data_IF_875788407343
#
_entry.id   IF_875788407343
#
_cell.length_a   1.000
_cell.length_b   1.000
_cell.length_c   1.000
_cell.angle_alpha   90.00
_cell.angle_beta   90.00
_cell.angle_gamma   90.00
#
_symmetry.space_group_name_H-M   'P 1'
#
loop_
_entity.id
_entity.type
_entity.pdbx_description
1 polymer ?
#
# COMPACT_ATOMS: atom_id res chain seq x y z
N UNK A 1 3.45 -17.20 16.76
CA UNK A 1 3.76 -17.51 15.52
C UNK A 1 3.11 -16.24 14.63
N UNK A 2 3.27 -15.62 14.16
CA UNK A 2 2.52 -14.88 12.68
C UNK A 2 1.74 -15.03 12.12
N UNK A 3 0.98 -15.05 11.49
CA UNK A 3 0.25 -15.74 10.31
C UNK A 3 0.60 -14.84 9.14
N UNK A 4 1.04 -14.61 8.86
CA UNK A 4 2.05 -13.48 7.97
C UNK A 4 2.33 -14.43 6.91
N UNK A 5 1.83 -14.81 5.56
CA UNK A 5 2.15 -15.24 4.34
C UNK A 5 2.36 -14.83 3.16
N UNK A 6 3.94 -15.31 2.55
CA UNK A 6 4.28 -14.21 1.55
C UNK A 6 3.71 -15.03 0.32
N UNK A 7 2.34 -14.58 -0.26
CA UNK A 7 1.86 -15.33 -1.50
C UNK A 7 2.15 -14.12 -2.40
N UNK A 8 2.67 -15.55 -3.94
CA UNK A 8 3.17 -15.06 -5.45
C UNK A 8 2.35 -15.15 -6.05
N UNK A 9 1.42 -14.64 -6.03
CA UNK A 9 0.11 -13.73 -6.37
C UNK A 9 0.55 -13.00 -7.96
N UNK A 10 0.07 -13.45 -9.04
CA UNK A 10 -0.08 -12.94 -10.70
C UNK A 10 -1.15 -12.93 -11.11
N UNK A 11 -1.48 -11.78 -10.94
CA UNK A 11 -3.17 -11.61 -11.46
C UNK A 11 -2.90 -11.22 -13.40
N UNK A 12 -3.57 -11.08 -13.97
CA UNK A 12 -3.47 -11.20 -15.37
C UNK A 12 -4.85 -10.11 -15.82
N UNK A 13 -4.64 -8.85 -15.81
CA UNK A 13 -5.17 -7.89 -16.62
C UNK A 13 -5.42 -7.96 -17.71
N UNK A 14 -6.55 -7.47 -18.15
CA UNK A 14 -7.29 -7.46 -19.88
C UNK A 14 -6.42 -5.85 -20.00
N UNK A 15 -6.16 -6.23 -21.50
CA UNK A 15 -5.39 -4.87 -22.02
C UNK A 15 -6.83 -3.33 -22.01
N UNK A 16 -7.96 -3.51 -22.24
CA UNK A 16 -8.63 -2.79 -22.29
C UNK A 16 -9.53 -2.01 -20.93
N UNK A 17 -9.26 -0.81 -20.63
CA UNK A 17 -10.03 0.03 -18.83
C UNK A 17 -11.19 -0.48 -18.99
N UNK A 18 -12.33 -0.75 -19.55
CA UNK A 18 -13.42 -1.32 -19.77
C UNK A 18 -13.59 -2.42 -19.75
N UNK A 19 -12.80 -3.36 -19.53
CA UNK A 19 -12.43 -4.92 -19.02
C UNK A 19 -12.19 -4.98 -17.86
N UNK A 20 -11.28 -4.14 -17.58
CA UNK A 20 -11.00 -3.78 -15.90
C UNK A 20 -11.99 -3.54 -14.93
N UNK A 21 -12.72 -2.28 -15.62
CA UNK A 21 -13.67 -2.06 -14.54
C UNK A 21 -14.98 -1.91 -15.20
N UNK A 22 -15.53 -3.19 -15.40
CA UNK A 22 -16.60 -3.67 -15.65
C UNK A 22 -17.94 -3.27 -14.74
N UNK A 23 -18.66 -2.26 -14.90
CA UNK A 23 -19.76 -1.54 -14.28
C UNK A 23 -19.96 -1.33 -13.17
N UNK A 24 -18.76 -0.52 -12.95
CA UNK A 24 -18.31 -0.19 -11.09
C UNK A 24 -18.60 0.97 -10.78
N UNK A 25 -18.84 1.66 -10.10
CA UNK A 25 -18.67 2.92 -9.70
C UNK A 25 -18.38 3.74 -9.93
N UNK A 26 -18.08 4.79 -11.24
CA UNK A 26 -17.02 5.53 -11.53
C UNK A 26 -16.00 6.42 -10.68
N UNK A 27 -16.97 7.00 -9.44
CA UNK A 27 -16.45 7.56 -8.25
C UNK A 27 -15.51 6.59 -7.38
N UNK A 28 -15.82 5.78 -7.23
CA UNK A 28 -15.12 4.74 -6.13
C UNK A 28 -14.02 3.82 -7.09
N UNK A 29 -14.20 3.50 -8.20
CA UNK A 29 -13.10 3.27 -8.80
C UNK A 29 -11.70 4.14 -9.31
N UNK A 30 -12.21 5.47 -9.70
CA UNK A 30 -11.37 6.42 -9.74
C UNK A 30 -10.21 7.03 -8.44
N UNK A 31 -10.83 6.58 -7.44
CA UNK A 31 -10.14 6.30 -5.81
C UNK A 31 -9.47 5.29 -6.13
N UNK A 32 -9.73 3.93 -6.16
CA UNK A 32 -8.76 3.27 -6.19
C UNK A 32 -8.15 3.35 -6.91
N UNK A 33 -8.12 3.47 -8.28
CA UNK A 33 -7.41 3.53 -9.14
C UNK A 33 -5.91 4.72 -8.74
N UNK A 34 -6.49 5.73 -8.54
CA UNK A 34 -5.56 7.25 -8.22
C UNK A 34 -4.68 6.37 -6.64
N UNK A 35 -5.03 5.64 -6.06
CA UNK A 35 -4.56 5.06 -4.94
C UNK A 35 -3.69 3.66 -5.19
N UNK A 36 -3.88 3.00 -6.00
CA UNK A 36 -3.30 1.93 -6.70
C UNK A 36 -1.68 2.59 -7.77
N UNK A 37 -1.66 3.83 -8.25
CA UNK A 37 -0.88 4.69 -8.97
C UNK A 37 0.51 5.38 -7.84
N UNK A 38 -0.10 5.29 -6.26
CA UNK A 38 0.93 5.58 -5.57
C UNK A 38 1.76 4.26 -5.16
N UNK A 39 1.13 3.09 -5.16
CA UNK A 39 1.68 2.10 -4.57
C UNK A 39 3.26 1.70 -4.82
N UNK A 40 3.61 1.75 -6.26
CA UNK A 40 4.99 1.70 -6.84
C UNK A 40 5.91 2.30 -6.59
N UNK A 41 5.85 4.11 -5.79
CA UNK A 41 6.62 4.27 -4.87
C UNK A 41 6.62 4.30 -3.81
N UNK A 42 5.84 4.00 -2.77
CA UNK A 42 5.37 3.74 -1.42
C UNK A 42 5.82 2.92 -0.69
N UNK A 43 4.93 1.49 -1.56
CA UNK A 43 5.80 0.57 -0.52
C UNK A 43 7.04 -0.18 -1.05
N UNK A 44 7.99 0.59 -1.72
CA UNK A 44 9.73 0.37 -2.07
C UNK A 44 9.69 1.04 -0.85
N UNK A 45 9.46 1.94 -0.51
CA UNK A 45 10.27 3.11 0.57
C UNK A 45 9.37 2.35 1.68
N UNK A 46 8.52 1.66 2.03
CA UNK A 46 8.19 1.32 3.37
C UNK A 46 9.55 -0.07 3.64
N UNK A 47 9.47 -0.85 2.24
CA UNK A 47 10.48 -1.95 2.63
C UNK A 47 11.91 -1.40 3.06
N UNK A 48 12.46 -0.74 2.03
CA UNK A 48 13.69 0.43 2.61
C UNK A 48 13.52 0.98 4.11
N UNK A 49 12.96 1.48 4.17
CA UNK A 49 12.43 1.20 5.86
C UNK A 49 12.38 0.63 7.07
N UNK A 50 12.07 -0.84 6.43
CA UNK A 50 11.92 -1.95 7.24
C UNK A 50 13.23 -2.87 7.14
N UNK A 51 14.16 -2.54 6.12
CA UNK A 51 15.38 -3.54 6.27
C UNK A 51 16.36 -2.93 6.74
N UNK A 52 16.28 -1.42 7.24
CA UNK A 52 17.41 -0.39 7.59
C UNK A 52 17.65 -0.62 9.12
N UNK A 53 15.91 -0.57 9.34
CA UNK A 53 15.85 -1.28 11.02
C UNK A 53 16.05 -2.21 11.03
N UNK A 54 15.43 -3.03 10.63
CA UNK A 54 15.62 -4.71 10.60
C UNK A 54 16.97 -5.24 11.75
N UNK A 55 18.34 -4.93 11.43
CA UNK A 55 19.38 -5.12 12.16
C UNK A 55 19.65 -5.28 13.76
N UNK A 56 18.33 -3.81 14.03
CA UNK A 56 18.43 -3.23 15.19
C UNK A 56 16.95 -3.75 16.28
N UNK A 57 16.22 -4.80 15.49
CA UNK A 57 15.48 -5.22 16.25
C UNK A 57 15.37 -6.53 16.55
N UNK A 58 15.57 -6.73 18.08
CA UNK A 58 16.18 -7.90 18.94
C UNK A 58 15.41 -8.93 19.23
N UNK A 59 13.63 -8.51 19.19
CA UNK A 59 12.75 -9.25 18.90
C UNK A 59 12.73 -9.95 17.44
N UNK A 60 12.73 -11.72 17.99
CA UNK A 60 13.27 -12.71 17.09
C UNK A 60 11.76 -12.51 16.22
N UNK A 61 10.63 -12.59 16.62
CA UNK A 61 9.58 -12.79 16.15
C UNK A 61 9.52 -11.72 15.57
N UNK A 62 9.42 -10.91 16.03
CA UNK A 62 9.09 -9.01 14.97
C UNK A 62 10.07 -9.03 13.74
N UNK A 63 11.32 -9.92 14.18
CA UNK A 63 12.27 -9.60 13.24
C UNK A 63 12.07 -10.51 11.83
N UNK A 64 11.51 -11.76 11.98
CA UNK A 64 10.91 -12.38 11.35
C UNK A 64 9.35 -11.89 10.24
N UNK A 65 8.80 -11.14 11.24
CA UNK A 65 7.35 -10.71 10.64
C UNK A 65 7.91 -9.64 9.96
N UNK A 66 8.55 -8.60 10.31
CA UNK A 66 9.54 -7.61 9.30
C UNK A 66 9.81 -8.01 7.98
N UNK A 67 10.53 -9.19 8.29
CA UNK A 67 11.06 -9.71 6.58
C UNK A 67 9.51 -10.18 5.74
N UNK A 68 8.66 -10.82 6.40
CA UNK A 68 7.53 -11.68 5.93
C UNK A 68 6.98 -10.02 5.06
N UNK A 69 6.36 -9.30 5.60
CA UNK A 69 5.98 -7.68 5.84
C UNK A 69 6.97 -7.53 4.18
N UNK A 70 7.74 -7.31 4.55
CA UNK A 70 8.77 -6.89 3.21
C UNK A 70 8.95 -7.66 1.99
N UNK A 71 8.09 -8.58 2.28
CA UNK A 71 8.00 -9.93 0.85
C UNK A 71 6.65 -9.69 0.61
N UNK A 72 5.53 -9.32 1.57
CA UNK A 72 3.99 -8.71 1.00
C UNK A 72 4.24 -7.89 0.17
N UNK A 73 4.80 -6.79 0.65
CA UNK A 73 4.99 -5.39 0.04
C UNK A 73 5.39 -5.58 -1.12
N UNK A 74 6.55 -6.50 -1.58
CA UNK A 74 7.05 -6.74 -2.45
C UNK A 74 6.00 -7.24 -3.99
N UNK A 75 5.08 -8.13 -3.32
CA UNK A 75 4.25 -8.52 -4.31
C UNK A 75 2.85 -7.39 -4.42
N UNK A 76 2.93 -6.58 -3.62
CA UNK A 76 1.86 -5.57 -3.92
C UNK A 76 2.04 -4.66 -4.77
N UNK A 77 3.28 -4.00 -4.60
CA UNK A 77 4.10 -2.95 -5.45
C UNK A 77 3.59 -3.64 -7.25
N UNK A 78 4.47 -5.00 -7.29
CA UNK A 78 4.84 -5.58 -8.58
C UNK A 78 3.32 -5.70 -9.17
N UNK A 79 2.23 -6.22 -8.57
CA UNK A 79 1.12 -5.80 -9.27
C UNK A 79 0.58 -4.74 -9.67
N UNK A 80 0.64 -3.86 -8.47
CA UNK A 80 -0.43 -2.77 -8.64
C UNK A 80 0.53 -2.12 -10.05
N UNK A 81 2.25 -2.10 -10.19
CA UNK A 81 2.65 -1.76 -11.41
C UNK A 81 1.89 -2.51 -12.75
N UNK A 82 2.05 -3.39 -12.53
CA UNK A 82 1.76 -3.87 -14.52
C UNK A 82 0.16 -3.42 -14.19
N UNK A 83 -0.57 -2.86 -13.53
CA UNK A 83 -1.93 -2.71 -13.70
C UNK A 83 -2.41 -1.17 -14.01
N UNK A 84 -1.50 -0.37 -13.55
CA UNK A 84 -0.88 1.46 -13.49
C UNK A 84 -0.36 1.52 -14.85
N UNK A 85 0.15 0.55 -15.81
CA UNK A 85 0.47 0.49 -16.90
C UNK A 85 0.10 0.52 -18.16
N UNK A 86 -1.30 -0.30 -17.55
CA UNK A 86 -2.84 -0.39 -18.49
C UNK A 86 -3.32 1.21 -18.05
N UNK A 87 -3.28 1.82 -16.87
CA UNK A 87 -4.44 3.11 -16.68
C UNK A 87 -3.23 3.99 -17.75
N UNK A 88 -2.36 4.20 -17.42
CA UNK A 88 -1.57 5.07 -17.55
C UNK A 88 -1.89 5.39 -19.01
N UNK A 89 -1.42 4.05 -19.31
CA UNK A 89 -1.85 4.02 -21.00
C UNK A 89 -2.74 4.27 -22.14
N UNK A 90 -3.80 4.71 -21.29
CA UNK A 90 -5.41 4.34 -21.75
C UNK A 90 -5.93 5.37 -22.01
N UNK A 91 -5.36 6.69 -20.33
CA UNK A 91 -5.97 8.19 -20.76
C UNK A 91 -5.43 9.05 -21.53
N UNK A 92 -5.88 10.12 -22.08
CA UNK A 92 -5.23 11.01 -22.39
C UNK A 92 -3.84 11.04 -22.88
N UNK A 93 -2.67 11.27 -23.86
CA UNK A 93 -1.73 11.39 -24.02
C UNK A 93 -0.94 12.27 -22.89
N UNK A 94 -1.27 13.59 -23.00
CA UNK A 94 -0.94 14.64 -22.15
C UNK A 94 -1.35 14.44 -20.62
N UNK A 95 -2.58 13.56 -20.57
CA UNK A 95 -2.61 13.40 -19.03
C UNK A 95 -1.77 12.58 -18.69
N UNK A 96 -1.35 11.10 -19.53
CA UNK A 96 -0.47 10.27 -18.79
C UNK A 96 0.89 10.46 -18.49
N UNK A 97 1.14 11.53 -19.52
CA UNK A 97 2.55 12.36 -18.94
C UNK A 97 2.42 12.99 -17.98
N UNK A 98 1.39 13.56 -17.66
CA UNK A 98 1.28 14.32 -16.26
C UNK A 98 1.22 13.74 -15.10
N UNK A 99 0.56 12.74 -15.30
CA UNK A 99 0.42 11.14 -14.09
C UNK A 99 1.86 10.52 -13.95
N UNK A 100 2.73 10.72 -14.92
CA UNK A 100 3.96 9.92 -14.68
C UNK A 100 5.08 10.96 -14.12
N UNK A 101 4.74 11.89 -14.42
CA UNK A 101 5.68 12.79 -13.94
C UNK A 101 5.49 13.06 -12.08
N UNK A 102 4.24 13.29 -11.67
CA UNK A 102 3.27 13.20 -10.27
C UNK A 102 4.47 11.62 -9.73
N UNK A 103 3.90 10.59 -10.28
CA UNK A 103 4.34 9.83 -9.55
C UNK A 103 5.82 9.33 -9.55
N UNK A 104 7.14 10.22 -10.54
CA UNK A 104 8.20 10.14 -10.37
C UNK A 104 8.61 11.35 -9.70
N UNK A 105 8.13 12.54 -9.47
CA UNK A 105 8.06 13.19 -8.54
C UNK A 105 8.13 12.54 -6.75
N UNK A 106 6.88 11.56 -6.52
CA UNK A 106 6.58 10.44 -5.58
C UNK A 106 7.53 9.98 -5.44
N UNK A 107 8.29 9.32 -6.07
CA UNK A 107 8.94 8.25 -5.84
C UNK A 107 10.70 9.16 -5.38
N UNK A 108 10.64 10.59 -5.87
CA UNK A 108 12.12 10.84 -5.71
C UNK A 108 11.44 11.89 -4.33
N UNK A 109 10.23 11.49 -3.80
CA UNK A 109 10.31 12.36 -2.45
C UNK A 109 10.62 11.30 -1.56
N UNK A 110 10.08 9.80 -1.70
CA UNK A 110 10.28 8.86 -0.87
C UNK A 110 11.65 8.02 -0.80
N UNK A 111 12.21 8.45 -1.88
CA UNK A 111 14.02 8.39 -2.06
C UNK A 111 14.85 9.39 -0.99
N UNK A 112 14.48 10.82 -1.63
CA UNK A 112 14.59 11.80 -0.37
C UNK A 112 14.66 11.34 0.80
N UNK A 113 13.29 11.07 1.51
CA UNK A 113 12.94 10.59 2.68
C UNK A 113 13.71 9.32 3.42
N UNK A 114 14.08 8.70 2.56
CA UNK A 114 15.75 7.43 2.35
C UNK A 114 16.87 8.03 3.23
N UNK A 115 16.79 8.73 2.14
CA UNK A 115 18.46 9.11 2.32
C UNK A 115 19.00 10.42 3.15
N UNK A 116 17.43 11.17 3.25
CA UNK A 116 17.86 12.25 4.28
C UNK A 116 17.51 12.48 5.87
N UNK A 117 16.58 11.55 5.91
CA UNK A 117 15.62 11.65 7.17
C UNK A 117 16.32 10.64 8.33
N UNK A 118 15.94 10.60 9.19
CA UNK A 118 16.60 9.93 10.58
C UNK A 118 15.66 8.71 10.16
N UNK A 119 15.92 7.27 10.68
CA UNK A 119 15.32 6.42 10.69
C UNK A 119 14.05 6.26 11.72
N UNK A 120 13.94 6.94 12.70
CA UNK A 120 12.85 7.21 13.81
C UNK A 120 11.95 7.98 12.72
N UNK A 121 11.85 8.89 12.02
CA UNK A 121 11.14 9.54 10.91
C UNK A 121 10.71 8.52 9.93
N UNK A 122 11.34 8.32 9.21
CA UNK A 122 11.09 6.81 8.66
C UNK A 122 10.13 5.94 9.38
N UNK A 123 10.46 5.56 10.76
CA UNK A 123 9.54 4.66 10.87
C UNK A 123 8.09 4.99 11.57
N UNK A 124 7.95 6.41 11.81
CA UNK A 124 7.02 7.08 12.30
C UNK A 124 6.35 7.04 11.09
N UNK A 125 6.67 7.58 9.85
CA UNK A 125 5.67 7.39 9.06
C UNK A 125 5.38 6.43 8.24
N UNK A 126 6.10 6.00 8.14
CA UNK A 126 5.48 4.26 7.78
C UNK A 126 4.42 3.72 8.51
N UNK A 127 4.70 3.58 9.99
CA UNK A 127 3.93 3.26 10.73
C UNK A 127 2.28 3.79 10.50
N UNK A 128 2.37 5.29 10.32
CA UNK A 128 1.53 6.16 10.34
C UNK A 128 1.13 5.99 9.04
N UNK A 129 1.74 5.39 7.66
CA UNK A 129 0.86 5.18 7.03
C UNK A 129 0.16 3.48 6.59
N UNK A 130 0.69 2.65 7.51
CA UNK A 130 -0.03 1.28 7.64
C UNK A 130 -1.38 1.67 8.63
N UNK A 131 -1.09 2.44 9.37
CA UNK A 131 -2.49 2.77 10.28
C UNK A 131 -3.52 3.06 9.38
N UNK A 132 -3.17 3.48 8.23
CA UNK A 132 -4.14 4.21 7.61
C UNK A 132 -4.71 2.88 6.16
N UNK A 133 -3.78 2.62 5.69
CA UNK A 133 -4.21 1.44 4.77
C UNK A 133 -4.91 0.09 5.58
N UNK A 134 -4.54 -0.04 6.73
CA UNK A 134 -5.29 -1.24 7.44
C UNK A 134 -6.45 -0.38 7.91
N UNK A 135 -6.73 0.39 8.45
CA UNK A 135 -8.28 1.07 8.44
C UNK A 135 -8.95 1.25 6.90
N UNK A 136 -8.22 1.66 5.95
CA UNK A 136 -8.80 1.61 4.81
C UNK A 136 -9.39 0.08 4.24
N UNK A 137 -8.65 -1.18 4.61
CA UNK A 137 -8.69 -2.34 4.31
C UNK A 137 -9.97 -2.95 5.14
N UNK A 138 -9.76 -2.91 6.32
CA UNK A 138 -10.94 -2.86 7.20
C UNK A 138 -12.32 -2.92 6.88
N UNK A 139 -12.20 -1.16 6.42
CA UNK A 139 -13.65 -0.97 6.28
C UNK A 139 -13.68 -1.15 4.63
N UNK A 140 -13.29 -1.68 3.80
CA UNK A 140 -13.49 -2.14 2.29
C UNK A 140 -13.74 -3.69 2.56
N UNK A 141 -13.32 -4.57 3.76
CA UNK A 141 -13.47 -5.65 4.09
C UNK A 141 -15.21 -5.78 4.45
N UNK A 142 -15.19 -4.63 5.69
CA UNK A 142 -16.70 -4.71 6.06
C UNK A 142 -17.66 -4.77 5.51
N UNK A 143 -17.79 -3.82 4.20
CA UNK A 143 -18.62 -3.22 3.08
C UNK A 143 -19.45 -4.54 2.21
N UNK A 144 -17.77 -5.15 1.75
CA UNK A 144 -17.82 -6.40 1.51
C UNK A 144 -18.42 -7.33 1.72
N UNK A 145 -19.04 -7.88 3.20
CA UNK A 145 -19.28 -8.59 3.96
C UNK A 145 -20.94 -8.16 4.34
N UNK A 146 -20.79 -6.88 4.42
CA UNK A 146 -22.68 -6.60 3.99
C UNK A 146 -23.23 -6.57 3.02
N UNK A 147 -22.79 -6.73 1.94
CA UNK A 147 -23.25 -6.82 0.92
C UNK A 147 -22.98 -5.28 -0.07
N UNK A 148 -22.28 -4.13 0.43
CA UNK A 148 -22.38 -2.95 -0.05
C UNK A 148 -21.15 -3.31 -1.17
N UNK A 149 -21.67 -3.36 -1.85
CA UNK A 149 -20.00 -3.81 -2.81
C UNK A 149 -19.49 -2.53 -3.62
N UNK A 150 -18.16 -1.42 -2.45
CA UNK A 150 -17.40 -1.40 -3.63
C UNK A 150 -16.34 -2.61 -4.04
N UNK A 151 -16.17 -3.52 -3.97
CA UNK A 151 -15.28 -4.47 -4.45
C UNK A 151 -16.32 -6.34 -4.85
N UNK A 152 -17.88 -5.10 -5.57
CA UNK A 152 -17.98 -6.72 -6.06
C UNK A 152 -18.93 -7.65 -5.26
N UNK A 153 -19.45 -8.18 -5.85
CA UNK A 153 -20.38 -9.71 -5.19
C UNK A 153 -19.03 -10.74 -5.56
N UNK A 154 -19.03 -11.72 -4.05
CA UNK A 154 -17.80 -12.76 -4.38
C UNK A 154 -18.45 -14.30 -5.28
N UNK A 155 -17.82 -14.22 -6.46
CA UNK A 155 -18.02 -14.91 -7.41
C UNK A 155 -17.81 -13.61 -8.82
N UNK A 156 -18.12 -12.51 -8.93
CA UNK A 156 -17.75 -12.30 -10.31
C UNK A 156 -16.86 -11.05 -10.17
N UNK A 157 -16.05 -11.79 -9.42
CA UNK A 157 -14.77 -10.26 -9.26
C UNK A 157 -13.64 -10.53 -10.07
N UNK A 158 -13.78 -9.65 -11.27
CA UNK A 158 -12.19 -9.38 -12.03
C UNK A 158 -11.21 -9.21 -11.51
N UNK A 159 -9.96 -9.52 -12.47
CA UNK A 159 -8.32 -9.19 -11.52
C UNK A 159 -8.51 -8.24 -10.94
N UNK A 160 -8.90 -7.09 -11.19
CA UNK A 160 -8.81 -5.38 -10.53
C UNK A 160 -9.57 -5.77 -8.93
N UNK A 161 -10.54 -6.39 -8.62
CA UNK A 161 -11.28 -6.48 -7.26
C UNK A 161 -10.79 -7.68 -6.79
N UNK A 162 -10.26 -8.49 -7.55
CA UNK A 162 -9.05 -9.46 -6.75
C UNK A 162 -7.68 -8.76 -6.14
N UNK A 163 -7.29 -8.35 -7.08
CA UNK A 163 -6.16 -7.38 -6.63
C UNK A 163 -6.35 -6.61 -5.26
N UNK A 164 -7.19 -5.82 -4.91
CA UNK A 164 -7.25 -4.98 -4.04
C UNK A 164 -7.96 -5.69 -3.00
N UNK A 165 -8.99 -7.38 -3.22
CA UNK A 165 -9.35 -8.31 -2.18
C UNK A 165 -8.48 -8.90 -1.33
N UNK A 166 -7.28 -9.26 -2.10
CA UNK A 166 -6.19 -9.69 -1.99
C UNK A 166 -5.03 -8.92 -0.94
N UNK A 167 -4.99 -7.39 -1.57
CA UNK A 167 -4.24 -6.76 -1.01
C UNK A 167 -4.37 -5.92 0.32
N UNK A 168 -5.89 -5.58 0.34
CA UNK A 168 -6.46 -5.64 1.99
C UNK A 168 -6.76 -6.82 3.19
N UNK A 169 -6.97 -8.13 2.24
CA UNK A 169 -6.47 -8.90 3.36
C UNK A 169 -4.86 -9.43 4.26
N UNK A 170 -3.76 -8.98 3.09
CA UNK A 170 -2.12 -9.00 3.33
C UNK A 170 -1.88 -7.32 4.30
N UNK A 171 -2.74 -6.28 3.87
CA UNK A 171 -2.53 -5.44 5.20
C UNK A 171 -3.33 -5.44 6.65
N UNK A 172 -4.18 -6.63 6.22
CA UNK A 172 -4.47 -6.82 8.19
C UNK A 172 -3.91 -7.82 8.55
N UNK A 173 -3.24 -8.73 7.69
CA UNK A 173 -2.66 -9.90 8.42
C UNK A 173 -1.23 -8.99 9.27
N UNK A 174 -0.77 -7.50 8.19
CA UNK A 174 0.97 -7.54 8.59
C UNK A 174 0.53 -6.16 9.58
N UNK A 175 -0.58 -5.24 9.78
CA UNK A 175 -1.06 -4.37 10.31
C UNK A 175 -0.12 -4.29 11.64
N UNK A 176 0.70 -5.02 12.46
CA UNK A 176 1.00 -4.37 13.90
C UNK A 176 2.56 -4.87 13.57
N UNK A 177 2.99 -4.71 12.44
CA UNK A 177 4.47 -5.17 11.90
C UNK A 177 5.45 -3.85 11.93
N UNK A 178 4.86 -2.72 11.16
CA UNK A 178 5.23 -1.47 11.55
C UNK A 178 4.90 -1.07 12.85
N UNK A 179 4.01 -0.76 13.32
CA UNK A 179 3.76 -0.66 14.89
C UNK A 179 4.70 -0.87 16.05
N UNK A 180 5.07 -2.04 15.99
CA UNK A 180 5.65 -3.46 16.44
C UNK A 180 7.23 -2.47 16.29
N UNK A 181 7.64 -2.48 14.79
CA UNK A 181 9.28 -1.84 15.03
C UNK A 181 9.01 -0.63 15.43
N UNK A 182 8.23 0.12 15.38
CA UNK A 182 7.88 1.65 16.32
C UNK A 182 8.38 1.65 17.34
N UNK A 183 7.30 0.71 17.94
CA UNK A 183 7.41 0.76 19.38
C UNK A 183 8.72 -0.16 19.80
N UNK A 184 9.54 -0.89 19.43
CA UNK A 184 10.58 -1.28 19.66
C UNK A 184 11.67 -0.47 19.62
N UNK A 185 11.90 0.29 18.57
CA UNK A 185 13.27 1.18 18.51
C UNK A 185 12.86 2.73 18.78
N UNK A 186 11.49 3.33 19.09
CA UNK A 186 11.48 4.72 19.30
C UNK A 186 10.15 4.83 20.02
N UNK A 187 9.40 4.09 20.20
CA UNK A 187 8.15 3.98 21.46
C UNK A 187 7.82 5.16 22.12
N UNK A 188 7.53 6.56 21.17
CA UNK A 188 7.47 7.77 21.42
C UNK A 188 5.85 7.79 21.06
N UNK A 189 4.55 8.10 21.91
CA UNK A 189 3.37 7.75 21.02
C UNK A 189 2.81 9.75 20.80
N UNK A 190 3.60 10.63 21.63
CA UNK A 190 3.17 11.53 21.05
C UNK A 190 3.74 11.73 19.48
N UNK A 191 4.82 11.19 19.01
CA UNK A 191 5.66 11.34 18.21
C UNK A 191 4.87 10.67 17.25
N UNK A 192 4.01 9.60 17.18
CA UNK A 192 3.81 8.97 16.39
C UNK A 192 2.75 9.03 16.07
N UNK A 193 1.84 9.90 16.84
CA UNK A 193 0.22 10.59 16.85
C UNK A 193 0.96 11.75 15.27
N UNK A 194 1.67 12.40 15.82
CA UNK A 194 2.13 13.31 14.63
C UNK A 194 2.35 13.15 14.18
N UNK A 195 2.97 12.17 13.38
CA UNK A 195 3.21 11.03 12.39
C UNK A 195 2.35 10.61 11.65
N UNK A 196 1.28 9.60 12.23
CA UNK A 196 -0.03 9.53 11.36
C UNK A 196 -0.18 10.78 10.83
N UNK A 197 -0.45 11.70 11.45
CA UNK A 197 -1.35 13.19 10.83
C UNK A 197 -0.20 13.44 9.71
N UNK A 198 0.74 13.51 9.95
CA UNK A 198 1.86 14.07 9.14
C UNK A 198 1.60 12.84 7.43
N UNK A 199 1.62 11.81 8.02
CA UNK A 199 2.04 10.68 6.54
C UNK A 199 -0.13 10.83 5.80
N UNK A 200 -1.08 10.62 6.61
CA UNK A 200 -2.64 11.11 6.03
C UNK A 200 -2.38 12.47 5.46
N UNK A 201 -1.76 13.51 5.62
CA UNK A 201 -1.84 14.86 5.14
C UNK A 201 -1.29 14.64 4.17
N UNK A 202 -0.15 14.05 3.83
CA UNK A 202 0.58 14.09 2.41
C UNK A 202 -0.12 13.20 1.60
N UNK A 203 -0.58 12.33 1.95
CA UNK A 203 -1.18 11.19 0.88
C UNK A 203 -2.95 12.08 0.32
N UNK A 204 -3.11 13.02 1.01
CA UNK A 204 -4.60 13.63 1.09
C UNK A 204 -4.35 14.83 -0.04
N UNK A 205 -3.24 15.58 0.31
CA UNK A 205 -2.92 17.21 -0.44
C UNK A 205 -1.73 17.14 -1.12
#
# INVERSE_FOLDING_TARGET
MSDITVRRVKFEFPDELDEVFPGIDPVGETYLAAFSLTMPALEPYLIRTMRTVLPRITDVELAEDVQRFSGQEAQHFQNHRRINEIIIGQVDPAAGAELRAILDDLERTYRRYTDSKSDRFNLMYAEGFEAMTCAMALSMMRRAASGETAVGTPGTFGPWQQLWAWHAAEEIEHRTVAFGAYEHLVGSYPYRVVGSLRAQWNFQG
#
